data_IF_898096832881
#
_entry.id   IF_898096832881
#
_cell.length_a   1.000
_cell.length_b   1.000
_cell.length_c   1.000
_cell.angle_alpha   90.00
_cell.angle_beta   90.00
_cell.angle_gamma   90.00
#
_symmetry.space_group_name_H-M   'P 1'
#
loop_
_entity.id
_entity.type
_entity.pdbx_description
1 polymer ?
#
# COMPACT_ATOMS: atom_id res chain seq x y z
N UNK A 1 -11.32 -29.31 -13.17
CA UNK A 1 -10.71 -28.01 -13.75
C UNK A 1 -9.45 -27.44 -13.60
N UNK A 2 -8.62 -27.83 -12.72
CA UNK A 2 -7.70 -27.78 -12.07
C UNK A 2 -6.12 -28.31 -12.90
N UNK A 3 -6.70 -29.67 -13.71
CA UNK A 3 -5.08 -29.98 -14.73
C UNK A 3 -5.04 -29.24 -15.96
N UNK A 4 -6.22 -28.94 -16.37
CA UNK A 4 -5.77 -27.68 -17.48
C UNK A 4 -4.75 -26.31 -17.84
N UNK A 5 -4.83 -25.99 -16.55
CA UNK A 5 -4.27 -24.63 -16.09
C UNK A 5 -2.66 -25.01 -15.66
N UNK A 6 -2.65 -26.46 -15.46
CA UNK A 6 -0.90 -26.37 -14.96
C UNK A 6 -0.66 -26.81 -16.27
N UNK A 7 -1.08 -27.64 -17.23
CA UNK A 7 -0.74 -27.87 -18.47
C UNK A 7 -0.18 -26.23 -19.53
N UNK A 8 -0.98 -25.55 -19.35
CA UNK A 8 -0.67 -24.06 -20.21
C UNK A 8 0.40 -23.51 -19.28
N UNK A 9 0.92 -23.55 -18.23
CA UNK A 9 1.58 -22.65 -17.31
C UNK A 9 3.66 -23.49 -17.88
N UNK A 10 3.12 -24.55 -17.76
CA UNK A 10 4.32 -25.68 -18.13
C UNK A 10 4.98 -25.23 -19.71
N UNK A 11 3.49 -25.33 -20.75
CA UNK A 11 3.83 -25.39 -21.85
C UNK A 11 4.75 -23.41 -22.15
N UNK A 12 4.01 -22.78 -21.54
CA UNK A 12 4.63 -21.08 -21.68
C UNK A 12 6.25 -21.23 -21.10
N UNK A 13 6.29 -21.93 -19.86
CA UNK A 13 7.93 -21.94 -19.39
C UNK A 13 8.70 -22.89 -20.46
N UNK A 14 8.14 -23.75 -21.14
CA UNK A 14 8.85 -24.46 -22.08
C UNK A 14 9.23 -23.23 -23.42
N UNK A 15 8.36 -22.81 -23.69
CA UNK A 15 8.63 -21.66 -24.66
C UNK A 15 9.41 -20.63 -24.56
N UNK A 16 9.53 -20.22 -23.64
CA UNK A 16 10.36 -19.12 -22.64
C UNK A 16 11.61 -19.69 -23.12
N UNK A 17 12.17 -20.69 -22.73
CA UNK A 17 13.41 -21.75 -22.64
C UNK A 17 13.86 -22.43 -23.98
N UNK A 18 12.83 -22.38 -25.32
CA UNK A 18 13.24 -22.81 -26.32
C UNK A 18 13.86 -21.67 -27.18
N UNK A 19 13.55 -20.68 -26.82
CA UNK A 19 14.31 -19.24 -27.87
C UNK A 19 15.16 -18.68 -27.27
N UNK A 20 16.18 -19.26 -27.27
CA UNK A 20 17.76 -18.68 -26.75
C UNK A 20 17.99 -17.03 -26.57
N UNK A 21 16.70 -16.00 -26.63
CA UNK A 21 17.35 -15.00 -26.64
C UNK A 21 16.13 -14.30 -26.30
N UNK A 22 15.44 -14.19 -25.57
CA UNK A 22 13.81 -13.53 -24.53
C UNK A 22 14.48 -14.18 -22.98
N UNK A 23 14.72 -13.58 -22.38
CA UNK A 23 14.71 -13.34 -20.64
C UNK A 23 13.32 -13.23 -20.44
N UNK A 24 12.26 -14.39 -20.17
CA UNK A 24 10.58 -14.04 -20.04
C UNK A 24 10.80 -14.49 -18.20
N UNK A 25 10.06 -13.35 -17.96
CA UNK A 25 9.45 -14.32 -16.16
C UNK A 25 8.23 -14.44 -16.74
N UNK A 26 7.85 -15.63 -16.57
CA UNK A 26 6.60 -15.74 -16.68
C UNK A 26 5.37 -15.45 -15.28
N UNK A 27 4.85 -14.63 -15.57
CA UNK A 27 3.47 -14.02 -14.33
C UNK A 27 2.83 -15.50 -13.63
N UNK A 28 2.64 -15.88 -12.51
CA UNK A 28 2.03 -17.17 -12.07
C UNK A 28 0.59 -16.79 -12.60
N UNK A 29 0.05 -17.69 -12.84
CA UNK A 29 -1.79 -17.68 -13.22
C UNK A 29 -2.41 -16.94 -11.84
N UNK A 30 -2.16 -16.84 -10.82
CA UNK A 30 -2.87 -16.70 -9.52
C UNK A 30 -2.77 -15.34 -9.77
N UNK A 31 -1.59 -15.13 -9.94
CA UNK A 31 -0.95 -13.50 -9.93
C UNK A 31 -1.66 -12.64 -10.74
N UNK A 32 -1.33 -13.61 -11.97
CA UNK A 32 -2.33 -12.66 -13.17
C UNK A 32 -4.04 -12.01 -13.23
N UNK A 33 -4.30 -12.99 -12.48
CA UNK A 33 -5.64 -12.82 -12.01
C UNK A 33 -5.92 -11.93 -10.69
N UNK A 34 -4.72 -11.54 -10.27
CA UNK A 34 -5.27 -10.59 -9.34
C UNK A 34 -4.35 -9.33 -10.13
N UNK A 35 -3.76 -8.92 -11.03
CA UNK A 35 -3.75 -7.72 -11.38
C UNK A 35 -5.42 -7.41 -12.64
N UNK A 36 -6.09 -8.92 -13.20
CA UNK A 36 -7.31 -8.97 -13.63
C UNK A 36 -8.42 -8.11 -13.32
N UNK A 37 -8.28 -8.27 -11.73
CA UNK A 37 -9.24 -8.30 -10.59
C UNK A 37 -8.96 -6.53 -10.40
N UNK A 38 -8.00 -5.87 -10.37
CA UNK A 38 -7.34 -4.67 -10.31
C UNK A 38 -7.90 -3.79 -11.72
N UNK A 39 -8.05 -4.40 -12.95
CA UNK A 39 -8.36 -3.86 -13.91
C UNK A 39 -9.83 -3.32 -14.08
N UNK A 40 -10.24 -4.62 -13.33
CA UNK A 40 -12.02 -4.91 -13.57
C UNK A 40 -11.98 -3.63 -12.23
N UNK A 41 -12.17 -3.79 -11.38
CA UNK A 41 -12.20 -2.50 -10.47
C UNK A 41 -11.96 -1.13 -10.94
N UNK A 42 -11.07 -1.02 -11.79
CA UNK A 42 -10.41 0.56 -12.27
C UNK A 42 -10.91 0.61 -13.44
N UNK A 43 -12.16 -0.43 -13.93
CA UNK A 43 -12.52 0.20 -15.50
C UNK A 43 -11.19 0.49 -16.32
N UNK A 44 -10.17 0.02 -16.48
CA UNK A 44 -9.10 0.24 -17.23
C UNK A 44 -8.53 -1.23 -17.66
N UNK A 45 -7.53 -1.05 -18.85
CA UNK A 45 -6.69 -1.56 -19.32
C UNK A 45 -5.26 -1.48 -19.12
N UNK A 46 -4.38 -2.61 -18.82
CA UNK A 46 -2.92 -2.18 -18.25
C UNK A 46 -2.26 -3.00 -19.04
N UNK A 47 -0.97 -2.77 -20.11
CA UNK A 47 -0.38 -3.11 -21.22
C UNK A 47 0.29 -4.79 -20.06
N UNK A 48 0.11 -5.90 -20.82
CA UNK A 48 0.88 -7.17 -19.96
C UNK A 48 0.12 -7.54 -19.00
N UNK A 49 -0.94 -6.91 -18.20
CA UNK A 49 -1.44 -7.60 -17.25
C UNK A 49 -2.16 -8.55 -17.72
N UNK A 50 -2.39 -9.84 -17.73
CA UNK A 50 -3.08 -10.92 -19.02
C UNK A 50 -2.69 -12.16 -17.83
N UNK A 51 -3.38 -13.68 -17.91
CA UNK A 51 -3.21 -15.06 -17.70
C UNK A 51 -2.02 -15.24 -19.21
N UNK A 52 -0.85 -15.65 -18.58
CA UNK A 52 0.40 -16.11 -19.93
C UNK A 52 1.16 -15.35 -19.83
N UNK A 53 1.19 -13.54 -19.35
CA UNK A 53 1.93 -12.52 -19.43
C UNK A 53 3.17 -12.78 -18.75
N UNK A 54 3.85 -12.12 -19.62
CA UNK A 54 5.61 -12.00 -19.10
C UNK A 54 5.80 -10.79 -17.85
N UNK A 55 6.10 -10.81 -17.08
CA UNK A 55 6.64 -10.05 -15.86
C UNK A 55 7.08 -9.04 -16.46
N UNK A 56 8.45 -9.14 -17.26
CA UNK A 56 9.04 -8.05 -17.78
C UNK A 56 9.09 -7.38 -18.96
N UNK A 57 7.43 -7.43 -19.40
CA UNK A 57 6.40 -6.19 -20.31
C UNK A 57 5.44 -6.07 -19.56
N UNK A 58 5.21 -6.62 -18.58
CA UNK A 58 3.79 -6.21 -17.75
C UNK A 58 3.99 -4.60 -17.46
N UNK A 59 3.40 -4.18 -17.74
CA UNK A 59 3.25 -2.11 -17.24
C UNK A 59 3.38 -2.38 -15.75
N UNK A 60 4.45 -1.21 -14.98
CA UNK A 60 3.96 -0.85 -13.71
C UNK A 60 3.92 -2.40 -12.67
N UNK A 61 4.85 -3.09 -13.15
CA UNK A 61 4.66 -4.45 -12.22
C UNK A 61 6.47 -4.77 -12.60
N UNK A 62 6.75 -5.04 -11.24
CA UNK A 62 8.32 -5.54 -11.19
C UNK A 62 7.88 -7.08 -10.38
N UNK A 63 9.10 -8.12 -10.81
CA UNK A 63 9.23 -9.19 -10.26
C UNK A 63 10.07 -9.26 -9.72
N UNK A 64 10.19 -10.06 -8.62
CA UNK A 64 11.94 -11.09 -8.14
C UNK A 64 12.29 -12.54 -9.75
N UNK A 65 13.37 -12.99 -9.10
CA UNK A 65 14.12 -13.64 -10.58
C UNK A 65 12.71 -14.60 -10.51
N UNK A 66 12.06 -14.56 -9.39
CA UNK A 66 10.86 -16.31 -9.75
C UNK A 66 9.87 -15.89 -10.15
N UNK A 67 9.55 -14.65 -10.58
CA UNK A 67 8.47 -14.13 -11.06
C UNK A 67 7.35 -13.74 -10.49
N UNK A 68 7.63 -14.07 -9.29
CA UNK A 68 7.03 -13.01 -8.03
C UNK A 68 6.64 -11.49 -7.79
N UNK A 69 5.37 -11.09 -8.56
CA UNK A 69 5.32 -9.69 -8.17
C UNK A 69 5.46 -9.34 -6.34
N UNK A 70 6.12 -8.03 -6.59
CA UNK A 70 7.14 -7.35 -5.62
C UNK A 70 6.80 -6.03 -6.02
N UNK A 71 6.27 -5.34 -6.42
CA UNK A 71 6.19 -3.95 -6.91
C UNK A 71 5.29 -3.45 -7.75
N UNK A 72 3.73 -2.97 -7.78
CA UNK A 72 3.33 -2.30 -8.06
C UNK A 72 2.92 -1.01 -8.11
N UNK A 73 3.25 -0.25 -9.29
CA UNK A 73 3.78 1.21 -8.87
C UNK A 73 2.94 2.52 -10.04
N UNK A 74 1.77 2.77 -9.93
CA UNK A 74 1.01 3.02 -11.07
C UNK A 74 0.36 4.97 -10.35
N UNK A 75 1.57 5.42 -10.25
CA UNK A 75 1.49 7.10 -9.70
C UNK A 75 0.70 7.94 -10.65
N UNK A 76 0.19 8.88 -10.34
CA UNK A 76 -0.62 9.71 -11.74
C UNK A 76 -1.40 9.35 -12.61
N UNK A 77 -2.23 8.65 -12.90
CA UNK A 77 -3.31 7.97 -13.27
C UNK A 77 -4.45 8.52 -12.82
N UNK A 78 -5.48 8.33 -13.86
CA UNK A 78 -7.08 8.61 -13.73
C UNK A 78 -7.98 7.03 -13.22
N UNK A 79 -7.51 6.46 -12.54
CA UNK A 79 -8.00 5.36 -11.60
C UNK A 79 -9.16 5.65 -10.88
N UNK A 80 -10.27 4.75 -10.86
CA UNK A 80 -11.20 5.15 -10.05
C UNK A 80 -11.71 3.70 -9.86
N UNK A 81 -12.48 3.35 -9.34
CA UNK A 81 -13.48 1.94 -8.25
C UNK A 81 -12.60 2.44 -7.12
N UNK A 82 -12.30 1.01 -6.83
CA UNK A 82 -11.31 0.34 -5.55
C UNK A 82 -10.64 -0.96 -5.30
N UNK A 83 -9.74 -0.83 -4.32
CA UNK A 83 -8.64 -1.98 -4.27
C UNK A 83 -9.66 -2.95 -4.18
N UNK A 84 -9.32 -4.15 -4.87
CA UNK A 84 -10.06 -5.85 -4.63
C UNK A 84 -9.31 -6.13 -3.75
N UNK A 85 -10.18 -7.08 -3.19
CA UNK A 85 -9.65 -7.62 -2.06
C UNK A 85 -8.83 -8.71 -1.96
N UNK A 86 -8.59 -9.29 -3.15
CA UNK A 86 -7.59 -10.27 -3.88
C UNK A 86 -6.21 -9.75 -4.28
N UNK A 87 -5.91 -8.63 -3.62
CA UNK A 87 -4.42 -7.49 -3.62
C UNK A 87 -4.01 -8.22 -2.81
N UNK A 88 -4.64 -9.00 -1.47
CA UNK A 88 -3.93 -9.54 -0.49
C UNK A 88 -3.38 -11.24 -0.58
N UNK A 89 -3.84 -10.98 -1.59
CA UNK A 89 -3.25 -13.01 -2.52
C UNK A 89 -1.46 -12.44 -2.72
N UNK A 90 -1.12 -11.59 -3.46
CA UNK A 90 0.74 -11.02 -3.63
C UNK A 90 1.22 -11.15 -2.60
N UNK A 91 1.81 -12.13 -1.66
CA UNK A 91 2.27 -11.97 -0.22
C UNK A 91 3.55 -11.83 -0.24
N UNK A 92 4.19 -11.75 -2.21
CA UNK A 92 5.48 -11.39 -2.06
C UNK A 92 5.96 -9.57 -2.43
N UNK A 93 4.32 -8.91 -2.34
CA UNK A 93 4.63 -7.51 -2.50
C UNK A 93 5.24 -6.48 -1.38
N UNK A 94 6.47 -5.77 -2.00
CA UNK A 94 7.08 -4.61 -0.78
C UNK A 94 6.43 -3.72 -0.91
N UNK A 95 6.27 -3.13 -2.50
CA UNK A 95 5.44 -1.96 -2.65
C UNK A 95 4.27 -1.84 -3.26
N UNK A 96 3.03 -1.39 -2.67
CA UNK A 96 2.44 -0.69 -3.55
C UNK A 96 2.01 0.77 -3.55
N UNK A 97 2.18 1.05 -4.60
CA UNK A 97 1.82 2.66 -4.58
C UNK A 97 1.08 2.86 -6.29
N UNK A 98 0.04 3.67 -5.39
CA UNK A 98 -1.04 3.86 -6.13
C UNK A 98 -1.79 5.73 -6.02
N UNK A 99 -0.45 6.29 -5.26
CA UNK A 99 -0.25 7.94 -5.86
C UNK A 99 -1.04 8.66 -6.76
N UNK A 100 -1.81 9.68 -6.24
CA UNK A 100 -2.45 10.37 -7.16
C UNK A 100 -3.54 9.79 -8.34
N UNK A 101 -4.60 9.25 -7.59
CA UNK A 101 -5.88 8.73 -8.25
C UNK A 101 -6.80 8.88 -8.24
N UNK A 102 -8.15 8.72 -8.90
CA UNK A 102 -9.21 8.72 -8.22
C UNK A 102 -9.93 7.31 -7.49
N UNK A 103 -9.46 6.88 -7.13
CA UNK A 103 -9.68 5.68 -6.14
C UNK A 103 -10.26 5.59 -5.09
N UNK A 104 -11.55 4.92 -4.40
CA UNK A 104 -12.13 5.40 -3.57
C UNK A 104 -12.86 4.36 -2.80
N UNK A 105 -13.08 3.92 -1.90
CA UNK A 105 -14.53 3.15 -1.25
C UNK A 105 -12.93 2.93 0.05
N UNK A 106 -13.35 1.61 1.04
CA UNK A 106 -12.65 1.06 2.13
C UNK A 106 -11.36 1.13 1.47
N UNK A 107 -10.21 0.92 2.38
CA UNK A 107 -9.39 -0.30 2.04
C UNK A 107 -9.62 -1.73 2.89
N UNK A 108 -9.32 -2.66 2.07
CA UNK A 108 -9.41 -4.11 2.02
C UNK A 108 -8.51 -4.31 3.15
N UNK A 109 -8.90 -4.89 4.20
CA UNK A 109 -8.46 -5.45 5.52
C UNK A 109 -7.26 -6.79 4.89
N UNK A 110 -7.25 -7.36 3.95
CA UNK A 110 -6.55 -8.27 2.93
C UNK A 110 -5.45 -7.39 2.53
N UNK A 111 -4.76 -6.40 2.97
CA UNK A 111 -3.49 -6.04 2.76
C UNK A 111 -3.08 -6.54 3.63
N UNK A 112 -3.68 -6.17 5.14
CA UNK A 112 -2.70 -7.31 5.95
C UNK A 112 -2.15 -8.09 6.27
N UNK A 113 -1.92 -9.45 5.02
CA UNK A 113 -1.70 -10.20 4.76
C UNK A 113 -0.31 -10.38 3.79
N UNK A 114 -0.11 -9.32 3.32
CA UNK A 114 1.27 -8.70 2.47
C UNK A 114 2.63 -8.26 3.74
N UNK A 115 2.49 -9.62 3.78
CA UNK A 115 3.92 -9.81 5.65
C UNK A 115 5.18 -8.92 4.49
N UNK A 116 5.56 -9.03 2.99
CA UNK A 116 6.57 -8.67 2.61
C UNK A 116 6.48 -6.86 2.52
N UNK A 117 5.11 -6.55 2.76
CA UNK A 117 4.97 -4.85 2.29
C UNK A 117 6.13 -3.87 3.52
N UNK A 118 7.02 -3.34 2.44
CA UNK A 118 7.74 -2.37 2.90
C UNK A 118 7.11 -0.75 2.92
N UNK A 119 6.28 -0.57 1.44
CA UNK A 119 5.78 0.50 1.38
C UNK A 119 4.56 0.43 0.80
N UNK A 120 3.41 1.26 1.54
CA UNK A 120 2.23 1.79 1.14
C UNK A 120 1.68 2.62 1.14
N UNK A 121 1.31 2.84 -0.08
CA UNK A 121 1.22 4.95 -0.53
C UNK A 121 -0.16 4.71 -1.01
N UNK A 122 -0.74 5.26 -0.70
CA UNK A 122 -2.36 5.50 -1.32
C UNK A 122 -2.94 6.86 -1.41
N UNK A 123 -1.75 7.92 -1.39
CA UNK A 123 -1.99 9.61 -0.94
C UNK A 123 -2.92 9.92 -1.85
N UNK A 124 -3.51 10.92 -2.15
CA UNK A 124 -4.04 11.65 -3.17
C UNK A 124 -5.26 10.83 -3.90
N UNK A 125 -5.82 10.76 -3.36
CA UNK A 125 -6.72 9.74 -3.61
C UNK A 125 -8.13 10.00 -2.84
N UNK A 126 -8.87 9.11 -2.74
CA UNK A 126 -10.50 9.24 -2.21
C UNK A 126 -10.81 7.87 -1.54
N UNK A 127 -10.00 7.36 -0.99
CA UNK A 127 -10.20 6.29 0.18
C UNK A 127 -10.79 6.71 1.14
N UNK A 128 -11.47 5.96 2.00
CA UNK A 128 -12.79 6.44 3.30
C UNK A 128 -12.59 5.31 4.24
N UNK A 129 -13.30 5.39 5.24
CA UNK A 129 -13.43 4.48 6.32
C UNK A 129 -12.20 4.56 7.41
N UNK A 130 -12.47 3.43 8.46
CA UNK A 130 -10.76 3.30 8.79
C UNK A 130 -9.63 2.89 8.71
N UNK A 131 -8.24 3.08 9.26
CA UNK A 131 -7.49 2.37 9.11
C UNK A 131 -7.45 0.40 9.63
N UNK A 132 -7.40 -0.30 8.69
CA UNK A 132 -8.09 -2.09 8.90
C UNK A 132 -6.78 -2.22 10.29
N UNK A 133 -7.06 -3.47 11.44
CA UNK A 133 -6.56 -3.13 12.41
C UNK A 133 -5.67 -4.56 12.18
N UNK A 134 -5.93 -4.81 11.04
CA UNK A 134 -5.29 -6.13 10.31
C UNK A 134 -3.77 -5.50 9.89
N UNK A 135 -3.35 -4.28 9.69
CA UNK A 135 -2.03 -3.46 9.61
C UNK A 135 -1.22 -3.71 10.63
N UNK A 136 -1.06 -4.64 11.79
CA UNK A 136 -0.28 -4.51 12.78
C UNK A 136 0.54 -5.86 12.06
N UNK A 137 0.00 -6.69 11.47
CA UNK A 137 0.44 -7.77 10.46
C UNK A 137 1.74 -7.56 10.24
N UNK A 138 1.71 -6.07 9.29
CA UNK A 138 2.70 -5.52 8.66
C UNK A 138 3.94 -5.43 9.42
N UNK A 139 4.96 -6.08 9.56
CA UNK A 139 5.78 -5.95 10.60
C UNK A 139 7.19 -5.34 9.74
N UNK A 140 7.36 -5.30 8.37
CA UNK A 140 8.17 -4.82 7.70
C UNK A 140 7.98 -3.23 6.82
N UNK A 141 6.82 -2.95 7.52
CA UNK A 141 6.35 -1.84 6.42
C UNK A 141 7.34 -0.35 7.57
N UNK A 142 7.56 0.45 6.52
CA UNK A 142 8.56 1.40 6.66
C UNK A 142 7.80 2.59 6.43
N UNK A 143 6.68 2.52 5.39
CA UNK A 143 6.57 3.82 4.88
C UNK A 143 5.10 3.54 4.72
N UNK A 144 3.88 3.99 5.41
CA UNK A 144 2.81 4.44 4.84
C UNK A 144 1.87 5.77 5.03
N UNK A 145 1.48 5.66 3.67
CA UNK A 145 0.83 7.15 3.38
C UNK A 145 -0.52 6.99 2.96
N UNK A 146 -1.48 8.29 4.14
CA UNK A 146 -2.95 8.04 3.11
C UNK A 146 -3.03 9.57 3.24
N UNK A 147 -2.01 10.44 2.78
CA UNK A 147 -2.15 11.76 2.94
C UNK A 147 -3.41 12.18 2.18
N UNK A 148 -4.01 13.61 1.95
CA UNK A 148 -5.31 13.95 1.01
C UNK A 148 -6.42 12.90 0.56
N UNK A 149 -6.75 11.69 1.70
CA UNK A 149 -7.65 11.48 1.49
C UNK A 149 -9.16 11.65 1.99
N UNK A 150 -10.01 11.11 1.91
CA UNK A 150 -11.33 10.79 3.05
C UNK A 150 -11.24 10.00 4.49
N UNK A 151 -10.32 9.38 4.84
CA UNK A 151 -10.27 8.11 5.88
C UNK A 151 -10.92 8.85 7.40
N UNK A 152 -11.45 8.07 7.78
CA UNK A 152 -12.02 8.69 9.24
C UNK A 152 -12.02 7.63 10.60
N UNK A 153 -12.38 7.74 11.18
CA UNK A 153 -12.04 7.08 12.78
C UNK A 153 -11.12 7.33 13.51
N UNK A 154 -10.68 6.45 14.30
CA UNK A 154 -9.47 6.45 15.06
C UNK A 154 -8.36 5.92 14.58
N UNK A 155 -7.24 6.51 14.33
CA UNK A 155 -5.97 5.49 14.37
C UNK A 155 -6.07 4.56 14.69
N UNK A 156 -5.82 3.38 14.76
CA UNK A 156 -5.40 2.21 15.82
C UNK A 156 -4.00 2.29 16.13
N UNK A 157 -4.25 1.81 17.73
CA UNK A 157 -3.03 2.34 18.43
C UNK A 157 -2.11 0.84 18.03
N UNK A 158 -2.54 0.07 17.44
CA UNK A 158 -2.01 -1.34 16.57
C UNK A 158 -0.44 -1.17 16.05
N UNK A 159 -0.90 0.48 15.12
CA UNK A 159 0.51 1.05 13.88
C UNK A 159 1.58 1.58 14.57
N UNK A 160 1.28 1.94 16.25
CA UNK A 160 2.54 2.07 17.04
C UNK A 160 3.50 1.05 16.78
N UNK A 161 2.89 0.23 16.95
CA UNK A 161 3.73 -1.17 17.29
C UNK A 161 4.29 -1.94 16.45
N UNK A 162 4.27 -1.26 15.03
CA UNK A 162 5.42 -1.56 14.09
C UNK A 162 6.83 -1.61 14.07
N UNK A 163 7.71 -2.57 14.41
CA UNK A 163 8.89 -2.13 14.47
C UNK A 163 10.01 -1.53 13.35
N UNK A 164 9.63 -1.61 12.43
CA UNK A 164 9.94 -0.92 10.86
C UNK A 164 9.63 0.47 10.67
N UNK A 165 8.41 0.84 11.06
CA UNK A 165 7.77 2.03 10.67
C UNK A 165 8.59 3.34 10.89
N UNK A 166 8.95 4.06 9.92
CA UNK A 166 9.76 5.31 9.94
C UNK A 166 8.82 6.43 9.56
N UNK A 167 7.70 6.02 8.53
CA UNK A 167 7.30 7.33 8.18
C UNK A 167 5.73 7.14 7.72
N UNK A 168 4.69 8.07 8.23
CA UNK A 168 4.01 7.93 8.72
C UNK A 168 3.06 9.54 8.63
N UNK A 169 2.31 9.24 7.03
CA UNK A 169 1.40 9.98 6.97
C UNK A 169 0.44 10.36 6.63
N UNK A 170 -0.21 11.16 7.49
CA UNK A 170 -1.94 10.82 7.85
C UNK A 170 -2.68 12.28 7.41
N UNK A 171 -2.21 13.54 7.27
CA UNK A 171 -2.44 14.71 6.97
C UNK A 171 -3.63 14.37 5.72
N UNK A 172 -4.04 15.75 5.91
CA UNK A 172 -5.40 15.75 5.24
C UNK A 172 -6.46 14.56 4.93
N UNK A 173 -7.51 14.13 5.69
CA UNK A 173 -7.83 13.51 6.02
C UNK A 173 -9.21 13.94 7.21
N UNK A 174 -10.07 12.76 7.17
CA UNK A 174 -11.45 12.89 8.63
C UNK A 174 -10.81 11.92 10.04
N UNK A 175 -9.68 11.71 10.10
CA UNK A 175 -9.72 11.11 11.50
C UNK A 175 -10.19 11.82 12.89
N UNK A 176 -10.36 10.53 13.82
CA UNK A 176 -11.32 11.14 14.64
C UNK A 176 -10.49 10.77 15.96
N UNK A 177 -10.67 10.61 17.36
CA UNK A 177 -10.16 10.36 18.80
C UNK A 177 -8.64 10.66 18.90
N UNK A 178 -8.21 10.48 19.72
CA UNK A 178 -7.05 11.15 20.13
C UNK A 178 -6.07 10.77 19.54
N UNK A 179 -4.91 11.28 19.51
CA UNK A 179 -3.51 11.10 18.97
C UNK A 179 -3.32 10.29 20.17
N UNK A 180 -2.61 8.72 19.03
CA UNK A 180 -1.89 7.76 19.91
C UNK A 180 -0.95 8.28 20.86
N UNK A 181 -1.02 7.24 22.16
CA UNK A 181 0.63 7.83 22.80
C UNK A 181 1.47 7.08 22.41
N UNK A 182 1.73 5.97 21.81
CA UNK A 182 2.47 5.26 20.88
C UNK A 182 3.33 6.27 19.66
N UNK A 183 2.96 7.64 19.52
CA UNK A 183 3.70 8.31 18.40
C UNK A 183 4.59 8.22 19.28
N UNK A 184 4.83 8.85 20.43
CA UNK A 184 6.07 8.85 21.29
C UNK A 184 7.06 7.85 21.34
N UNK A 185 6.20 6.54 21.27
CA UNK A 185 7.30 5.03 21.35
C UNK A 185 8.08 5.01 19.89
N UNK A 186 7.01 5.61 18.81
CA UNK A 186 7.53 5.11 17.62
C UNK A 186 9.11 6.03 17.41
N UNK A 187 10.16 5.20 18.02
CA UNK A 187 11.88 5.80 17.68
C UNK A 187 12.04 5.65 16.47
N UNK A 188 11.72 5.42 15.58
CA UNK A 188 12.04 5.58 14.10
C UNK A 188 11.25 6.22 13.07
N UNK A 189 10.15 7.25 13.85
CA UNK A 189 9.39 7.76 13.06
C UNK A 189 10.51 8.93 12.34
N UNK A 190 10.01 9.69 11.36
CA UNK A 190 10.93 10.62 10.97
C UNK A 190 10.04 11.83 10.50
N UNK A 191 8.96 11.76 10.49
CA UNK A 191 8.05 12.63 9.87
C UNK A 191 6.36 12.12 10.53
N UNK A 192 5.78 12.85 10.61
CA UNK A 192 4.23 12.77 11.30
C UNK A 192 3.88 14.25 11.10
N UNK A 193 2.54 14.31 10.17
CA UNK A 193 1.90 15.83 10.03
C UNK A 193 0.13 15.23 10.22
N UNK A 194 0.55 16.17 11.46
CA UNK A 194 -1.19 15.49 12.37
C UNK A 194 -1.58 17.13 11.80
N UNK A 195 -2.31 17.43 10.50
CA UNK A 195 -3.29 19.01 10.01
C UNK A 195 -4.32 18.81 10.26
N UNK A 196 -4.94 17.72 10.63
CA UNK A 196 -6.42 17.85 10.48
C UNK A 196 -7.07 17.29 11.74
N UNK A 197 -6.21 16.83 12.94
CA UNK A 197 -6.44 16.89 14.73
C UNK A 197 -6.29 18.12 15.07
N UNK A 198 -5.76 18.86 14.47
CA UNK A 198 -6.13 20.36 15.28
C UNK A 198 -6.51 21.26 14.61
N UNK A 199 -7.52 20.80 13.93
CA UNK A 199 -9.19 21.90 13.70
C UNK A 199 -10.05 21.72 14.55
N UNK A 200 -10.09 20.76 15.32
CA UNK A 200 -11.92 20.63 16.45
C UNK A 200 -11.00 21.77 17.88
N UNK A 201 -11.80 22.65 17.26
CA UNK A 201 -11.90 24.01 18.22
C UNK A 201 -12.51 23.27 19.83
N UNK A 202 -12.77 22.63 20.39
CA UNK A 202 -12.73 21.91 21.69
C UNK A 202 -12.05 21.17 22.33
N UNK A 203 -10.45 21.09 22.16
CA UNK A 203 -9.81 20.29 22.97
C UNK A 203 -9.08 21.00 23.89
N UNK A 204 -9.56 21.40 25.14
CA UNK A 204 -8.78 21.31 26.74
C UNK A 204 -7.59 20.16 26.45
N UNK A 205 -6.41 20.61 26.07
CA UNK A 205 -5.99 19.56 26.17
C UNK A 205 -4.36 20.30 26.74
N UNK A 206 -3.71 21.01 27.70
CA UNK A 206 -2.82 21.59 28.39
C UNK A 206 -1.69 20.46 28.42
N UNK A 207 -1.70 19.36 28.38
CA UNK A 207 -1.01 18.43 29.24
C UNK A 207 -0.53 17.36 28.03
N UNK A 208 -0.96 16.92 27.08
CA UNK A 208 -0.68 16.10 25.77
C UNK A 208 0.15 17.46 24.92
N UNK A 209 0.05 18.56 24.85
CA UNK A 209 0.92 19.90 24.11
C UNK A 209 2.19 19.98 24.74
N UNK A 210 2.34 19.46 26.42
CA UNK A 210 3.52 19.78 27.04
C UNK A 210 4.77 18.67 26.64
N UNK A 211 4.69 17.52 26.23
CA UNK A 211 5.31 16.41 25.58
C UNK A 211 5.72 16.24 24.24
N UNK A 212 4.89 16.70 23.34
CA UNK A 212 5.60 17.07 22.10
C UNK A 212 5.62 17.91 21.33
N UNK A 213 6.23 18.82 22.46
CA UNK A 213 6.96 20.11 21.90
C UNK A 213 8.56 19.24 21.52
N UNK A 214 9.23 18.57 22.43
CA UNK A 214 10.77 18.09 21.92
C UNK A 214 10.71 17.88 20.63
N UNK A 215 9.46 17.52 20.56
CA UNK A 215 9.01 16.83 18.88
C UNK A 215 8.92 17.49 17.63
N UNK A 216 8.00 18.19 18.08
CA UNK A 216 7.48 19.30 17.00
C UNK A 216 9.00 20.80 16.40
N UNK A 217 9.56 20.47 17.88
CA UNK A 217 10.84 21.36 17.59
C UNK A 217 11.79 20.55 16.34
N UNK A 218 11.92 19.23 16.35
CA UNK A 218 12.64 18.74 15.57
C UNK A 218 12.15 18.87 14.39
N UNK A 219 10.97 17.95 14.25
CA UNK A 219 10.73 18.95 12.39
C UNK A 219 10.99 19.78 12.22
N UNK A 220 10.57 20.75 13.03
CA UNK A 220 10.62 22.44 12.58
C UNK A 220 12.56 22.38 11.98
N UNK A 221 13.38 21.96 12.32
CA UNK A 221 15.02 22.36 12.23
C UNK A 221 15.28 21.46 11.15
N UNK A 222 14.72 21.03 10.36
CA UNK A 222 15.42 19.97 9.45
C UNK A 222 13.92 20.68 7.93
N UNK A 223 13.51 21.44 7.90
CA UNK A 223 12.88 22.44 6.75
C UNK A 223 13.43 23.69 6.64
N UNK A 224 14.61 23.99 6.89
CA UNK A 224 14.99 25.56 7.27
C UNK A 224 16.44 25.29 6.53
#
# INVERSE_FOLDING_TARGET
>A
MERAGLQLGALLLLMCLAFSRIDCVPLANSQAQVLLDCQREWNTTIEGWKIGGDCNNATSVTCDAQGMITDITLEYNSFSGTIPASIGKLTNLRTLDLLENGLSGPVPSTIGNLLALTSLILSQNSFSGSIPDSFINLTNLVFLSFWRNNMSGPIPTTIGKLPALTNLILNYNRFTGPIPDFISELTQLRSLQPTDWLNTSNIKQPAVFVELRPWLQRLYRHNS
#
